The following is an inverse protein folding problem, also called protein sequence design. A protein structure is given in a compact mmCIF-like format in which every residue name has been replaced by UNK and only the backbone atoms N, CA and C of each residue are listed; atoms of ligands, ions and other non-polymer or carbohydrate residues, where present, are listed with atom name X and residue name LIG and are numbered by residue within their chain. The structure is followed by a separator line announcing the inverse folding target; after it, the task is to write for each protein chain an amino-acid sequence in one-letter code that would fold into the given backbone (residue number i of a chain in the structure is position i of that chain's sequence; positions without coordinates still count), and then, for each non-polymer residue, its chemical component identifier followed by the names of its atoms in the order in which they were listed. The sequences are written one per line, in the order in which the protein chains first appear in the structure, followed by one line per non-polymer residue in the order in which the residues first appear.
data_IF_479662905164
#
_entry.id   IF_479662905164
#
_cell.length_a   1.000
_cell.length_b   1.000
_cell.length_c   1.000
_cell.angle_alpha   90.00
_cell.angle_beta   90.00
_cell.angle_gamma   90.00
#
_symmetry.space_group_name_H-M   'P 1'
#
loop_
_entity.id
_entity.type
_entity.pdbx_description
1 polymer ?
#
# COMPACT_ATOMS: atom_id res chain seq x y z
N UNK A 1 4.01 -5.61 -6.12
CA UNK A 1 5.35 -5.73 -5.45
C UNK A 1 6.16 -4.61 -5.10
N UNK A 2 6.32 -4.90 -3.70
CA UNK A 2 7.44 -3.17 -3.59
C UNK A 2 8.66 -4.26 -2.47
N UNK A 3 9.86 -3.52 -2.63
CA UNK A 3 10.64 -4.43 -1.58
C UNK A 3 11.18 -3.02 -0.74
N UNK A 4 11.26 -3.37 0.48
CA UNK A 4 11.73 -2.30 1.46
C UNK A 4 13.22 -1.68 1.01
N UNK A 5 13.98 -0.59 1.14
CA UNK A 5 15.12 -0.18 1.20
C UNK A 5 15.29 1.11 1.74
N UNK A 6 16.60 1.49 2.35
CA UNK A 6 16.86 2.63 3.01
C UNK A 6 16.39 3.96 1.94
N UNK A 7 15.71 4.98 2.32
CA UNK A 7 15.27 5.93 1.39
C UNK A 7 16.76 6.48 0.50
N UNK A 8 16.74 7.35 -0.20
CA UNK A 8 17.39 7.96 -0.63
C UNK A 8 17.76 9.49 -0.26
N UNK A 9 16.56 10.19 0.21
CA UNK A 9 17.00 11.23 0.97
C UNK A 9 17.21 11.51 2.74
N UNK A 10 17.11 10.15 2.87
CA UNK A 10 17.68 10.04 4.28
C UNK A 10 17.90 8.36 4.55
N UNK A 11 18.92 7.99 4.40
CA UNK A 11 19.19 6.72 4.77
C UNK A 11 18.96 5.73 6.53
N UNK A 12 18.75 7.04 6.88
CA UNK A 12 18.18 6.37 8.47
C UNK A 12 16.83 5.75 8.60
N UNK A 13 15.82 6.44 7.13
CA UNK A 13 14.91 6.19 7.56
C UNK A 13 14.56 4.73 6.37
N UNK A 14 13.78 3.85 6.54
CA UNK A 14 12.62 2.67 5.81
C UNK A 14 12.09 3.70 4.61
N UNK A 15 12.28 3.47 3.44
CA UNK A 15 11.48 3.41 1.87
C UNK A 15 10.99 2.13 1.32
N UNK A 16 10.35 2.12 0.82
CA UNK A 16 10.24 0.99 -0.07
C UNK A 16 10.30 1.50 -1.61
N UNK A 17 10.46 0.46 -2.87
CA UNK A 17 10.66 0.65 -3.79
C UNK A 17 8.89 -0.37 -4.43
N UNK A 18 8.30 0.15 -5.67
CA UNK A 18 7.15 -0.64 -6.09
C UNK A 18 6.98 -0.72 -7.33
N UNK A 19 7.45 -1.62 -7.66
CA UNK A 19 5.79 -1.81 -9.33
C UNK A 19 5.02 -3.13 -9.88
N UNK A 20 3.85 -2.30 -10.26
CA UNK A 20 2.90 -2.50 -10.35
C UNK A 20 2.19 -2.53 -12.23
N UNK A 21 1.36 -3.95 -12.11
CA UNK A 21 1.11 -4.29 -13.44
C UNK A 21 -0.90 -3.92 -12.85
N UNK A 22 -1.32 -3.03 -13.75
CA UNK A 22 -2.28 -2.92 -13.99
C UNK A 22 -3.00 -3.05 -15.87
N UNK A 23 -3.83 -3.30 -15.93
CA UNK A 23 -4.61 -3.61 -16.96
C UNK A 23 -4.60 -2.08 -17.58
N UNK A 24 -4.77 -2.14 -19.07
CA UNK A 24 -4.96 -0.98 -19.94
C UNK A 24 -6.46 -0.56 -19.07
N UNK A 25 -7.28 0.93 -19.27
CA UNK A 25 -8.21 0.88 -18.87
C UNK A 25 -8.81 1.05 -16.92
N UNK A 26 -7.68 0.65 -16.67
CA UNK A 26 -7.47 0.40 -15.04
C UNK A 26 -7.02 1.09 -14.74
N UNK A 27 -6.97 1.91 -13.45
CA UNK A 27 -6.50 3.18 -12.32
C UNK A 27 -5.93 2.66 -11.15
N UNK A 28 -6.10 1.27 -10.94
CA UNK A 28 -5.65 1.21 -9.27
C UNK A 28 -4.45 1.24 -8.75
N UNK A 29 -3.96 1.08 -9.80
CA UNK A 29 -2.41 1.50 -9.98
C UNK A 29 -1.85 2.32 -9.09
N UNK A 30 -2.03 3.55 -9.22
CA UNK A 30 -1.97 5.01 -7.96
C UNK A 30 -2.20 4.29 -6.42
N UNK A 31 -3.35 3.59 -6.27
CA UNK A 31 -3.89 3.31 -5.16
C UNK A 31 -2.86 2.01 -4.67
N UNK A 32 -2.36 0.83 -5.47
CA UNK A 32 -2.04 -0.26 -4.94
C UNK A 32 -0.32 -0.13 -4.94
N UNK A 33 -0.12 0.49 -5.73
CA UNK A 33 1.42 1.54 -5.22
C UNK A 33 1.73 2.24 -3.96
N UNK A 34 0.84 2.99 -3.24
CA UNK A 34 1.26 3.90 -2.21
C UNK A 34 1.01 2.49 -1.39
N UNK A 35 -0.20 1.62 -1.42
CA UNK A 35 -0.51 0.25 -0.21
C UNK A 35 0.90 -0.07 0.03
N UNK A 36 1.58 -0.90 -1.68
CA UNK A 36 2.77 -1.30 -1.48
C UNK A 36 3.85 -0.66 -0.84
N UNK A 37 4.04 0.45 -0.83
CA UNK A 37 5.27 1.33 -0.72
C UNK A 37 5.36 1.22 0.72
N UNK A 38 3.60 1.46 1.34
CA UNK A 38 3.84 2.04 2.60
C UNK A 38 4.10 0.59 3.68
N UNK A 39 3.41 -0.53 2.94
CA UNK A 39 3.04 -1.66 3.57
C UNK A 39 4.77 -2.33 4.28
N UNK A 40 5.96 -2.05 3.00
CA UNK A 40 6.81 -2.40 2.92
C UNK A 40 7.95 -1.65 3.69
N UNK A 41 7.96 -0.54 3.61
CA UNK A 41 8.84 0.23 4.15
C UNK A 41 8.35 0.41 5.85
N UNK A 42 6.99 -0.17 6.31
CA UNK A 42 6.68 -0.11 7.55
C UNK A 42 6.93 -1.05 8.68
N UNK A 43 6.47 -2.36 7.73
CA UNK A 43 6.84 -3.71 8.22
C UNK A 43 8.67 -4.41 7.99
N UNK A 44 9.03 -3.73 6.77
CA UNK A 44 10.38 -4.42 6.61
C UNK A 44 10.32 -5.30 5.85
N UNK A 45 9.63 -5.72 5.12
CA UNK A 45 9.00 -7.12 3.76
C UNK A 45 8.69 -6.33 3.05
N UNK A 46 8.66 -7.75 2.02
CA UNK A 46 8.68 -7.76 0.58
C UNK A 46 7.26 -7.97 0.54
N UNK A 47 6.41 -7.06 -0.22
CA UNK A 47 4.82 -7.54 0.06
C UNK A 47 4.73 -7.32 -1.46
N UNK A 48 3.53 -8.05 -1.49
CA UNK A 48 2.77 -8.28 -2.84
C UNK A 48 1.45 -7.25 -2.61
N UNK A 49 0.78 -6.66 -3.39
CA UNK A 49 -0.88 -6.56 -3.19
C UNK A 49 -1.44 -6.40 -4.67
N UNK A 50 -2.42 -7.63 -4.17
CA UNK A 50 -3.47 -7.54 -5.51
C UNK A 50 -4.63 -6.81 -4.95
N UNK A 51 -5.11 -6.16 -6.05
CA UNK A 51 -6.60 -5.05 -5.74
C UNK A 51 -7.26 -5.06 -7.13
N UNK A 52 -8.51 -4.95 -6.71
CA UNK A 52 -10.01 -4.95 -7.62
C UNK A 52 -10.62 -3.68 -6.66
N UNK A 53 -10.92 -2.57 -7.96
CA UNK A 53 -11.99 -1.77 -7.44
C UNK A 53 -13.03 -1.24 -8.45
N UNK A 54 -14.16 -1.72 -8.25
CA UNK A 54 -15.41 -1.59 -8.76
C UNK A 54 -16.11 -0.87 -8.59
N UNK A 55 -17.24 0.64 -8.95
CA UNK A 55 -18.10 0.94 -8.90
C UNK A 55 -18.47 1.89 -9.39
N UNK A 56 -19.97 1.90 -9.75
CA UNK A 56 -20.63 1.88 -10.73
C UNK A 56 -20.99 3.71 -10.53
N UNK A 57 -20.83 4.79 -11.77
CA UNK A 57 -20.99 6.05 -11.68
C UNK A 57 -20.26 6.81 -10.48
N UNK A 58 -19.26 6.46 -9.88
CA UNK A 58 -18.71 6.88 -8.24
C UNK A 58 -17.99 8.40 -9.04
N UNK A 59 -18.41 9.38 -8.46
CA UNK A 59 -18.20 10.58 -7.83
C UNK A 59 -16.97 10.87 -7.55
N UNK A 60 -16.48 12.46 -8.05
CA UNK A 60 -14.95 12.59 -7.61
C UNK A 60 -15.11 12.66 -6.08
N UNK A 61 -15.47 13.10 -5.63
CA UNK A 61 -15.95 12.75 -4.42
C UNK A 61 -15.97 11.14 -3.33
N UNK A 62 -16.51 10.41 -4.01
CA UNK A 62 -16.66 8.92 -3.99
C UNK A 62 -15.38 8.35 -3.98
N UNK A 63 -14.60 9.11 -5.30
CA UNK A 63 -13.28 8.33 -5.17
C UNK A 63 -12.08 8.52 -4.19
N UNK A 64 -12.12 9.88 -4.04
CA UNK A 64 -11.10 10.66 -2.83
C UNK A 64 -11.87 9.79 -1.17
N UNK A 65 -13.11 9.97 -1.29
CA UNK A 65 -13.38 8.39 -0.16
C UNK A 65 -13.27 6.95 -0.29
N UNK A 66 -12.77 6.78 -0.79
CA UNK A 66 -12.15 5.33 -1.29
C UNK A 66 -10.50 5.07 -0.85
N UNK A 67 -9.82 6.84 -1.41
CA UNK A 67 -8.47 7.04 -0.90
C UNK A 67 -8.28 6.61 0.41
N UNK A 68 -9.18 7.80 0.96
CA UNK A 68 -9.32 7.80 2.67
C UNK A 68 -9.49 6.34 3.12
N UNK A 69 -10.01 5.58 2.70
CA UNK A 69 -11.06 4.02 3.40
C UNK A 69 -9.47 3.65 3.44
N UNK A 70 -8.92 3.41 1.99
CA UNK A 70 -7.65 2.50 1.64
C UNK A 70 -6.62 2.78 2.73
N UNK A 71 -6.25 4.38 3.23
CA UNK A 71 -5.60 4.88 4.06
C UNK A 71 -5.61 4.10 5.47
N UNK A 72 -7.26 4.69 6.03
CA UNK A 72 -7.47 3.83 7.24
C UNK A 72 -7.24 2.19 7.31
N UNK A 73 -7.95 1.37 5.97
CA UNK A 73 -7.03 0.03 6.23
C UNK A 73 -5.64 -0.09 6.45
N UNK A 74 -4.85 0.27 5.51
CA UNK A 74 -3.32 0.63 5.55
C UNK A 74 -2.84 0.41 6.83
N UNK A 75 -3.52 1.27 7.57
CA UNK A 75 -3.07 1.81 9.10
C UNK A 75 -3.40 1.06 10.15
N UNK A 76 -4.95 0.35 9.75
CA UNK A 76 -5.25 -1.19 10.81
C UNK A 76 -4.37 -2.19 10.59
N UNK A 77 -4.02 -2.03 9.29
CA UNK A 77 -3.64 -3.61 8.67
C UNK A 77 -2.05 -4.04 9.58
N UNK A 78 -1.13 -2.56 9.93
CA UNK A 78 0.20 -2.58 10.13
C UNK A 78 -0.37 -2.44 11.65
N UNK A 79 -0.77 -1.78 12.19
CA UNK A 79 -1.54 -1.87 13.63
C UNK A 79 -1.83 -3.51 14.29
N UNK A 80 -2.31 -4.12 13.16
CA UNK A 80 -2.54 -5.48 13.30
C UNK A 80 -1.25 -6.22 13.92
N UNK A 81 -0.37 -6.63 12.48
CA UNK A 81 1.05 -6.83 12.69
C UNK A 81 1.60 -6.31 14.18
N UNK A 82 1.64 -4.98 14.26
CA UNK A 82 2.33 -4.25 15.21
C UNK A 82 1.67 -5.16 16.82
N UNK A 83 0.74 -5.33 16.93
CA UNK A 83 -0.03 -6.23 18.13
C UNK A 83 0.64 -7.70 17.73
N UNK A 84 0.36 -8.51 16.65
CA UNK A 84 1.04 -9.84 16.79
C UNK A 84 2.42 -9.98 17.08
N UNK A 85 3.08 -9.42 18.06
CA UNK A 85 4.49 -9.65 18.46
C UNK A 85 4.92 -10.59 17.57
N UNK A 86 5.82 -10.44 16.73
CA UNK A 86 6.93 -12.06 16.51
C UNK A 86 6.45 -13.54 16.27
N UNK A 87 4.96 -13.74 15.47
CA UNK A 87 5.41 -15.20 15.01
C UNK A 87 6.33 -15.12 13.68
N UNK A 88 7.89 -15.55 14.18
CA UNK A 88 8.77 -16.40 13.23
C UNK A 88 7.97 -16.88 12.40
N UNK A 89 8.02 -16.75 10.97
CA UNK A 89 8.26 -18.13 10.29
C UNK A 89 9.39 -18.52 10.23
#
# INVERSE_FOLDING_TARGET
MAQPRPSLADPARLSATASVFCYVGHKEDDVVKGVSERLAAVLDAKVVVAAGLHWDNLTAGGIEQVKKNVVTLVNRIIAAFNQQGTCHV
#
